data_IF_818700761116
#
_entry.id   IF_818700761116
#
_cell.length_a   1.000
_cell.length_b   1.000
_cell.length_c   1.000
_cell.angle_alpha   90.00
_cell.angle_beta   90.00
_cell.angle_gamma   90.00
#
_symmetry.space_group_name_H-M   'P 1'
#
loop_
_entity.id
_entity.type
_entity.pdbx_description
1 polymer ?
#
# COMPACT_ATOMS: atom_id res chain seq x y z
N UNK A 1 -0.10 -10.79 -22.21
CA UNK A 1 -1.51 -10.56 -22.22
C UNK A 1 -1.88 -10.79 -20.36
N UNK A 2 -1.52 -9.89 -19.89
CA UNK A 2 -2.31 -9.95 -18.35
C UNK A 2 -1.99 -8.37 -17.59
N UNK A 3 -2.44 -7.47 -17.97
CA UNK A 3 -2.62 -6.42 -17.21
C UNK A 3 -3.73 -6.09 -16.57
N UNK A 4 -4.26 -7.25 -15.40
CA UNK A 4 -4.92 -7.02 -14.46
C UNK A 4 -5.24 -5.26 -13.97
N UNK A 5 -6.44 -4.60 -14.25
CA UNK A 5 -6.49 -3.22 -13.66
C UNK A 5 -7.20 -3.60 -12.25
N UNK A 6 -6.18 -2.47 -11.38
CA UNK A 6 -6.83 -3.40 -10.04
C UNK A 6 -8.75 -3.51 -9.82
N UNK A 7 -8.90 -4.00 -9.24
CA UNK A 7 -10.30 -4.34 -8.62
C UNK A 7 -10.95 -2.51 -7.90
N UNK A 8 -11.39 -2.35 -8.63
CA UNK A 8 -12.10 -0.90 -7.97
C UNK A 8 -12.97 -0.99 -6.52
N UNK A 9 -12.48 -1.08 -5.35
CA UNK A 9 -12.91 -1.00 -3.89
C UNK A 9 -14.43 -0.91 -4.18
N UNK A 10 -15.12 -2.35 -4.34
CA UNK A 10 -16.45 -2.13 -3.73
C UNK A 10 -16.79 -1.66 -2.14
N UNK A 11 -16.73 -0.55 -1.93
CA UNK A 11 -17.45 0.11 -0.71
C UNK A 11 -18.16 -0.52 -0.05
N UNK A 12 -18.26 -0.74 1.09
CA UNK A 12 -19.30 -0.40 2.03
C UNK A 12 -18.99 -0.97 3.39
N UNK A 13 -17.64 -1.79 3.81
CA UNK A 13 -17.32 -1.48 5.37
C UNK A 13 -15.88 -0.58 5.56
N UNK A 14 -16.16 0.91 5.86
CA UNK A 14 -15.05 1.56 6.29
C UNK A 14 -14.32 1.13 7.34
N UNK A 15 -14.29 -0.32 7.84
CA UNK A 15 -13.10 -0.87 8.64
C UNK A 15 -12.28 -2.19 7.85
N UNK A 16 -12.98 -2.60 6.59
CA UNK A 16 -12.31 -3.33 6.06
C UNK A 16 -10.97 -3.10 5.28
N UNK A 17 -9.77 -3.06 5.76
CA UNK A 17 -8.14 -2.98 5.00
C UNK A 17 -8.52 -4.04 3.95
N UNK A 18 -7.98 -4.00 2.33
CA UNK A 18 -8.46 -4.86 1.32
C UNK A 18 -6.57 -4.92 1.01
N UNK A 19 -5.57 -6.30 1.10
CA UNK A 19 -4.89 -6.08 0.73
C UNK A 19 -4.66 -5.84 -1.35
N UNK A 20 -5.67 -5.84 -1.79
CA UNK A 20 -5.33 -5.55 -2.86
C UNK A 20 -5.59 -3.77 -3.22
N UNK A 21 -5.60 -3.08 -2.00
CA UNK A 21 -6.16 -1.68 -2.11
C UNK A 21 -5.08 -0.70 -2.75
N UNK A 22 -4.84 0.56 -3.68
CA UNK A 22 -3.98 1.37 -3.51
C UNK A 22 -3.28 1.83 -2.43
N UNK A 23 -1.88 1.53 -2.03
CA UNK A 23 -1.16 2.51 -0.98
C UNK A 23 -1.48 3.97 -0.47
N UNK A 24 -2.18 4.70 -1.88
CA UNK A 24 -2.51 6.08 -1.52
C UNK A 24 -4.02 6.45 -0.68
N UNK A 25 -4.70 5.01 -0.30
CA UNK A 25 -5.75 5.22 0.36
C UNK A 25 -5.61 4.68 1.82
N UNK A 26 -4.65 4.45 2.07
CA UNK A 26 -3.77 3.96 3.59
C UNK A 26 -3.27 5.26 4.19
N UNK A 27 -4.27 5.16 5.80
CA UNK A 27 -4.05 6.54 6.43
C UNK A 27 -2.56 6.94 6.46
N UNK A 28 -2.09 7.94 6.57
CA UNK A 28 -0.75 8.51 6.68
C UNK A 28 0.28 8.27 5.59
N UNK A 29 -0.42 7.61 4.11
CA UNK A 29 0.27 7.92 3.15
C UNK A 29 -0.35 9.60 2.46
N UNK A 30 0.25 10.05 2.38
CA UNK A 30 -0.09 11.82 1.21
C UNK A 30 0.34 11.43 0.18
N UNK A 31 -0.08 12.12 -0.70
CA UNK A 31 0.44 12.12 -2.26
C UNK A 31 2.04 12.19 -2.54
N UNK A 32 3.13 13.03 -1.85
CA UNK A 32 4.57 12.75 -1.65
C UNK A 32 4.89 11.46 -1.46
N UNK A 33 4.09 11.02 -0.57
CA UNK A 33 4.83 8.87 0.08
C UNK A 33 4.43 8.34 -0.90
N UNK A 34 2.63 8.74 -1.73
CA UNK A 34 2.76 7.52 -2.53
C UNK A 34 3.51 7.58 -3.64
N UNK A 35 4.19 9.11 -3.98
CA UNK A 35 4.92 8.52 -5.42
C UNK A 35 6.63 8.28 -4.54
N UNK A 36 6.95 8.35 -3.99
CA UNK A 36 7.83 7.62 -3.24
C UNK A 36 7.65 6.23 -3.28
N UNK A 37 6.42 5.96 -2.86
CA UNK A 37 6.43 4.28 -3.05
C UNK A 37 6.31 3.17 -4.05
N UNK A 38 5.64 4.10 -4.91
CA UNK A 38 5.31 3.88 -6.50
C UNK A 38 7.05 3.32 -7.30
N UNK A 39 7.98 4.19 -6.65
CA UNK A 39 9.04 4.31 -7.30
C UNK A 39 9.96 3.29 -6.61
N UNK A 40 9.81 2.79 -5.38
CA UNK A 40 10.01 1.15 -5.26
C UNK A 40 9.42 0.33 -5.24
N UNK A 41 8.18 0.74 -6.42
CA UNK A 41 7.51 -0.88 -6.94
C UNK A 41 6.40 -1.29 -6.34
N UNK A 42 6.18 -0.33 -4.83
CA UNK A 42 5.20 -0.50 -4.02
C UNK A 42 3.68 -0.05 -4.51
N UNK A 43 2.53 -0.48 -5.04
CA UNK A 43 1.58 0.16 -4.99
C UNK A 43 0.44 -0.36 -4.32
N UNK A 44 0.07 -1.73 -3.86
CA UNK A 44 -1.03 -1.88 -3.19
C UNK A 44 -0.43 -2.08 -1.51
N UNK A 45 -1.29 -2.41 -0.58
CA UNK A 45 -1.53 -2.42 0.57
C UNK A 45 -0.53 -3.46 1.22
N UNK A 46 -0.79 -4.86 -0.40
CA UNK A 46 0.27 -5.92 0.19
C UNK A 46 1.54 -5.75 -0.58
N UNK A 47 1.95 -4.94 -1.03
CA UNK A 47 3.06 -4.87 -1.44
C UNK A 47 3.93 -3.86 -0.18
N UNK A 48 3.07 -2.94 0.81
CA UNK A 48 3.47 -2.86 2.12
C UNK A 48 3.83 -3.38 2.77
N UNK A 49 3.18 -3.65 2.92
CA UNK A 49 2.99 -5.33 4.62
C UNK A 49 4.54 -6.14 4.25
N UNK A 50 4.42 -6.62 2.45
CA UNK A 50 5.24 -7.53 2.43
C UNK A 50 7.45 -6.32 2.16
N UNK A 51 6.83 -5.46 2.40
CA UNK A 51 8.00 -4.30 2.35
C UNK A 51 8.40 -4.41 3.90
N UNK A 52 9.79 -5.29 4.08
CA UNK A 52 9.76 -5.38 5.41
C UNK A 52 11.49 -4.35 5.25
N UNK A 53 12.23 -4.11 6.76
CA UNK A 53 12.89 -3.09 7.07
C UNK A 53 14.17 -3.96 6.93
N UNK A 54 15.22 -3.43 6.46
CA UNK A 54 16.65 -4.16 6.57
C UNK A 54 17.04 -4.00 7.64
N UNK A 55 16.57 -3.44 8.65
CA UNK A 55 17.27 -3.63 10.00
C UNK A 55 16.18 -2.68 10.82
N UNK A 56 15.88 -2.86 11.96
CA UNK A 56 14.66 -3.08 13.04
C UNK A 56 16.06 -1.89 14.38
N UNK A 57 15.91 -0.96 14.43
CA UNK A 57 16.94 -0.01 15.04
C UNK A 57 15.72 0.05 16.60
N UNK A 58 16.00 -0.86 17.97
CA UNK A 58 15.30 0.29 18.91
C UNK A 58 15.75 1.24 20.01
N UNK A 59 14.72 2.13 20.35
CA UNK A 59 15.26 3.24 21.00
C UNK A 59 14.55 2.85 22.41
N UNK A 60 14.78 1.49 23.35
CA UNK A 60 15.28 1.51 24.53
C UNK A 60 16.02 2.84 25.30
#
# INVERSE_FOLDING_TARGET
MLNARPPKPSTTDPGTLRLDMPVKFLKGIGERRAEQLERLGIRTARDLLWHLPHRYVDAS
#
